data_IF_786641773901
#
_entry.id   IF_786641773901
#
_cell.length_a   1.000
_cell.length_b   1.000
_cell.length_c   1.000
_cell.angle_alpha   90.00
_cell.angle_beta   90.00
_cell.angle_gamma   90.00
#
_symmetry.space_group_name_H-M   'P 1'
#
loop_
_entity.id
_entity.type
_entity.pdbx_description
1 polymer ?
#
# COMPACT_ATOMS: atom_id res chain seq x y z
N UNK A 1 8.90 14.69 4.21
CA UNK A 1 7.60 13.38 3.45
C UNK A 1 8.07 13.55 2.40
N UNK A 2 8.31 12.31 1.69
CA UNK A 2 8.21 11.63 0.24
C UNK A 2 6.59 11.45 0.15
N UNK A 3 6.21 11.86 -0.83
CA UNK A 3 4.58 11.24 -1.22
C UNK A 3 5.06 10.54 -2.79
N UNK A 4 4.38 9.41 -2.70
CA UNK A 4 4.60 8.31 -4.51
C UNK A 4 3.12 8.55 -4.82
N UNK A 5 2.39 9.55 -5.79
CA UNK A 5 1.07 9.22 -6.34
C UNK A 5 0.73 8.38 -7.43
N UNK A 6 1.68 7.58 -7.57
CA UNK A 6 1.05 5.91 -8.08
C UNK A 6 2.17 5.05 -8.18
N UNK A 7 1.72 3.90 -7.16
CA UNK A 7 2.76 2.30 -7.16
C UNK A 7 2.15 1.85 -7.95
N UNK A 8 2.38 0.89 -9.17
CA UNK A 8 2.20 -0.46 -9.97
C UNK A 8 3.47 -1.08 -9.70
N UNK A 9 3.00 -2.11 -8.50
CA UNK A 9 4.37 -3.04 -8.72
C UNK A 9 3.59 -4.15 -7.36
N UNK A 10 4.25 -5.50 -7.57
CA UNK A 10 4.37 -6.09 -6.29
C UNK A 10 5.01 -5.99 -5.25
N UNK A 11 3.65 -6.40 -3.78
CA UNK A 11 4.08 -5.91 -2.34
C UNK A 11 4.39 -6.97 -1.84
N UNK A 12 5.14 -6.55 -1.13
CA UNK A 12 5.63 -8.03 0.66
C UNK A 12 6.27 -6.88 1.30
N UNK A 13 6.88 -7.62 2.83
CA UNK A 13 7.37 -6.72 3.65
C UNK A 13 8.81 -6.03 3.17
N UNK A 14 9.15 -6.54 2.37
CA UNK A 14 10.21 -6.43 1.92
C UNK A 14 10.28 -5.02 1.23
N UNK A 15 9.66 -4.77 0.48
CA UNK A 15 8.91 -3.88 -0.71
C UNK A 15 8.60 -2.72 0.51
N UNK A 16 7.70 -2.83 1.31
CA UNK A 16 7.50 -2.10 2.53
C UNK A 16 8.73 -1.43 3.28
N UNK A 17 9.74 -2.29 3.84
CA UNK A 17 11.25 -1.74 4.47
C UNK A 17 11.68 -1.20 3.68
N UNK A 18 11.91 -1.48 1.77
CA UNK A 18 12.63 -0.74 1.08
C UNK A 18 12.11 0.73 0.91
N UNK A 19 10.85 1.08 1.07
CA UNK A 19 10.48 2.58 0.64
C UNK A 19 10.39 3.30 2.03
N UNK A 20 10.56 2.29 3.43
CA UNK A 20 10.73 3.40 4.34
C UNK A 20 12.17 3.53 4.44
N UNK A 21 13.07 2.53 4.32
CA UNK A 21 14.90 2.92 3.81
C UNK A 21 15.00 4.20 2.97
N UNK A 22 14.49 4.18 1.77
CA UNK A 22 14.42 5.07 0.91
C UNK A 22 13.68 6.90 1.10
N UNK A 23 13.02 6.70 2.59
CA UNK A 23 12.41 7.81 2.91
C UNK A 23 10.92 8.05 2.80
N UNK A 24 10.21 7.10 2.14
CA UNK A 24 9.28 7.33 1.67
C UNK A 24 8.35 7.49 2.71
N UNK A 25 6.59 8.35 2.81
CA UNK A 25 6.11 8.71 4.04
C UNK A 25 4.46 7.99 3.63
N UNK A 26 4.55 8.00 2.54
CA UNK A 26 3.06 7.34 2.10
C UNK A 26 3.52 6.89 0.50
N UNK A 27 2.60 5.95 -0.30
CA UNK A 27 2.38 5.56 -1.31
C UNK A 27 0.94 5.28 -1.71
N UNK A 28 0.80 5.51 -2.99
CA UNK A 28 -0.39 5.19 -3.55
C UNK A 28 -0.67 4.08 -4.64
N UNK A 29 -0.82 2.19 -3.88
CA UNK A 29 -0.43 1.52 -4.66
C UNK A 29 -1.74 0.92 -5.48
N UNK A 30 -1.24 0.50 -6.36
CA UNK A 30 -2.62 0.33 -7.39
C UNK A 30 -2.87 -0.97 -7.13
N UNK A 31 -4.15 -1.45 -7.30
CA UNK A 31 -4.96 -2.49 -6.76
C UNK A 31 -5.56 -3.43 -8.21
N UNK A 32 -5.65 -2.74 -9.41
CA UNK A 32 -6.39 -3.31 -10.45
C UNK A 32 -6.09 -2.25 -11.22
N UNK A 33 -6.49 -2.66 -12.23
CA UNK A 33 -6.27 -2.14 -13.79
C UNK A 33 -7.24 -2.09 -14.93
N UNK A 34 -7.71 -3.91 -14.89
CA UNK A 34 -8.58 -4.13 -16.11
C UNK A 34 -9.54 -5.37 -15.53
N UNK A 35 -9.64 -5.56 -14.10
CA UNK A 35 -10.41 -6.32 -13.72
C UNK A 35 -11.97 -6.36 -13.78
N UNK A 36 -12.58 -7.23 -12.97
CA UNK A 36 -13.85 -6.51 -12.92
C UNK A 36 -14.39 -6.57 -11.48
N UNK A 37 -15.33 -6.03 -10.63
CA UNK A 37 -15.56 -5.98 -10.00
C UNK A 37 -15.13 -7.01 -8.37
N UNK A 38 -15.20 -8.05 -8.51
CA UNK A 38 -15.56 -9.70 -7.90
C UNK A 38 -13.37 -9.12 -7.48
N UNK A 39 -13.29 -9.20 -8.75
CA UNK A 39 -11.57 -9.86 -8.54
C UNK A 39 -10.94 -8.00 -7.80
N UNK A 40 -11.34 -6.98 -7.97
CA UNK A 40 -10.93 -5.91 -7.61
C UNK A 40 -11.35 -5.83 -6.31
N UNK A 41 -12.80 -6.29 -5.55
CA UNK A 41 -13.24 -6.44 -4.31
C UNK A 41 -11.98 -7.26 -3.55
N UNK A 42 -11.46 -8.73 -4.47
CA UNK A 42 -10.66 -9.56 -3.76
C UNK A 42 -9.13 -8.91 -3.78
N UNK A 43 -9.02 -7.55 -4.26
CA UNK A 43 -7.21 -7.08 -4.24
C UNK A 43 -7.63 -6.64 -3.32
N UNK A 44 -8.18 -5.87 -3.21
CA UNK A 44 -9.04 -4.91 -1.73
C UNK A 44 -8.59 -5.54 -0.34
N UNK A 45 -9.40 -6.68 -0.20
CA UNK A 45 -9.10 -8.02 0.53
C UNK A 45 -7.72 -8.13 0.85
N UNK A 46 -7.02 -8.91 -0.31
CA UNK A 46 -5.35 -8.61 -0.53
C UNK A 46 -4.53 -8.07 0.03
N UNK A 47 -5.01 -6.85 0.10
CA UNK A 47 -3.89 -5.53 0.36
C UNK A 47 -4.16 -5.56 2.09
N UNK A 48 -5.48 -5.22 2.43
CA UNK A 48 -5.84 -5.19 4.40
C UNK A 48 -4.79 -6.67 5.03
N UNK A 49 -5.24 -7.90 4.38
CA UNK A 49 -4.47 -8.86 5.18
C UNK A 49 -3.13 -8.39 4.65
N UNK A 50 -2.57 -8.23 3.88
CA UNK A 50 -1.01 -8.19 3.76
C UNK A 50 -0.84 -6.73 4.52
N UNK A 51 -1.57 -5.32 4.86
CA UNK A 51 -1.18 -4.48 5.42
C UNK A 51 -1.37 -4.98 6.66
N UNK A 52 -2.19 -5.78 7.42
CA UNK A 52 -2.14 -6.40 8.86
C UNK A 52 -1.32 -6.82 9.27
N UNK A 53 -0.28 -8.08 8.43
CA UNK A 53 0.79 -8.74 8.58
C UNK A 53 2.17 -8.01 9.02
N UNK A 54 1.99 -6.97 7.97
CA UNK A 54 2.91 -5.62 8.42
C UNK A 54 2.48 -4.57 9.16
N UNK A 55 1.78 -4.44 9.53
CA UNK A 55 1.01 -3.59 10.77
C UNK A 55 2.45 -2.63 11.51
N UNK A 56 3.21 -3.45 11.49
CA UNK A 56 4.72 -2.71 12.39
C UNK A 56 5.43 -1.75 11.54
N UNK A 57 5.07 -2.37 10.43
CA UNK A 57 6.13 -1.15 9.46
C UNK A 57 4.82 -0.25 8.50
N UNK A 58 4.10 -0.73 7.79
CA UNK A 58 3.09 -0.38 7.33
C UNK A 58 1.69 -0.07 7.93
N UNK A 59 0.67 1.18 7.60
CA UNK A 59 -0.55 1.55 8.10
C UNK A 59 -1.30 1.94 6.53
N UNK A 60 -2.60 1.30 6.48
CA UNK A 60 -3.84 1.89 5.31
C UNK A 60 -4.08 3.61 5.72
N UNK A 61 -3.88 4.32 5.33
CA UNK A 61 -3.89 5.96 5.59
C UNK A 61 -5.23 5.98 4.92
N UNK A 62 -6.41 6.78 5.90
CA UNK A 62 -7.77 7.00 5.17
C UNK A 62 -7.69 8.26 5.25
N UNK A 63 -6.96 9.72 6.21
CA UNK A 63 -6.86 10.78 6.24
C UNK A 63 -5.46 11.27 5.73
N UNK A 64 -5.37 12.86 5.88
CA UNK A 64 -4.18 13.45 5.54
C UNK A 64 -3.53 13.77 7.51
N UNK A 65 -3.93 13.20 8.30
CA UNK A 65 -3.88 12.74 9.95
C UNK A 65 -3.01 11.76 9.50
N UNK A 66 -3.17 10.45 8.84
CA UNK A 66 -2.08 9.02 9.13
C UNK A 66 -0.57 9.39 8.81
N UNK A 67 -0.60 10.79 8.00
CA UNK A 67 0.47 10.85 6.95
C UNK A 67 1.40 11.88 7.80
N UNK A 68 2.76 10.75 8.12
CA UNK A 68 3.56 11.60 8.91
C UNK A 68 4.76 11.23 9.15
#
# INVERSE_FOLDING_TARGET
>A
MLIDGLQCGFYDREVFEELRRGGFTCVTPTLGFWEGALESLDAIGRWRDLAGECADVVLIARSTADIR
#
